data_IF_207234280046
#
_entry.id   IF_207234280046
#
_cell.length_a   1.000
_cell.length_b   1.000
_cell.length_c   1.000
_cell.angle_alpha   90.00
_cell.angle_beta   90.00
_cell.angle_gamma   90.00
#
_symmetry.space_group_name_H-M   'P 1'
#
loop_
_entity.id
_entity.type
_entity.pdbx_description
1 polymer ?
#
# COMPACT_ATOMS: atom_id res chain seq x y z
N UNK A 1 22.00 -12.28 42.56
CA UNK A 1 20.16 -12.48 41.81
C UNK A 1 20.72 -11.66 40.73
N UNK A 2 20.43 -12.34 39.44
CA UNK A 2 20.52 -11.51 38.02
C UNK A 2 18.96 -10.70 38.14
N UNK A 3 19.05 -9.59 37.02
CA UNK A 3 18.29 -8.20 37.07
C UNK A 3 16.76 -8.91 36.43
N UNK A 4 16.73 -10.16 35.81
CA UNK A 4 15.49 -10.76 35.85
C UNK A 4 14.37 -11.15 37.02
N UNK A 5 15.52 -12.34 37.62
CA UNK A 5 15.05 -12.57 38.97
C UNK A 5 14.36 -11.67 39.59
N UNK A 6 15.11 -10.51 39.62
CA UNK A 6 14.36 -9.44 40.49
C UNK A 6 13.22 -8.92 40.12
N UNK A 7 12.93 -8.73 38.95
CA UNK A 7 12.14 -8.45 38.42
C UNK A 7 10.59 -9.21 38.58
N UNK A 8 11.12 -10.67 38.42
CA UNK A 8 9.84 -11.70 38.59
C UNK A 8 9.69 -11.49 39.76
N UNK A 9 10.67 -11.23 40.94
CA UNK A 9 10.08 -11.52 42.29
C UNK A 9 9.10 -10.17 42.42
N UNK A 10 9.62 -9.38 41.64
CA UNK A 10 8.94 -7.68 42.18
C UNK A 10 7.43 -8.24 41.58
N UNK A 11 7.12 -8.67 40.33
CA UNK A 11 6.14 -8.58 39.33
C UNK A 11 5.25 -9.88 40.17
N UNK A 12 5.69 -11.02 41.20
CA UNK A 12 4.89 -12.05 41.77
C UNK A 12 4.48 -11.28 43.13
N UNK A 13 5.08 -10.37 43.45
CA UNK A 13 4.59 -9.85 44.99
C UNK A 13 3.74 -8.46 44.80
N UNK A 14 3.64 -8.13 43.71
CA UNK A 14 3.24 -6.69 43.33
C UNK A 14 1.96 -7.09 42.60
N UNK A 15 1.09 -5.86 42.50
CA UNK A 15 -0.25 -5.66 41.85
C UNK A 15 0.45 -5.47 40.23
N UNK A 16 1.78 -5.36 39.90
CA UNK A 16 2.28 -4.29 38.48
C UNK A 16 1.57 -5.21 37.26
N UNK A 17 1.50 -6.73 37.27
CA UNK A 17 0.79 -7.38 35.83
C UNK A 17 -0.39 -7.11 35.84
N UNK A 18 -1.02 -7.13 37.09
CA UNK A 18 -2.78 -6.79 36.82
C UNK A 18 -2.55 -5.64 36.35
N UNK A 19 -1.81 -4.82 36.52
CA UNK A 19 -2.21 -3.02 36.26
C UNK A 19 -2.03 -2.94 34.60
N UNK A 20 -0.86 -3.81 34.13
CA UNK A 20 -0.05 -3.78 32.95
C UNK A 20 -1.11 -4.51 32.03
N UNK A 21 -1.69 -5.86 32.68
CA UNK A 21 -2.89 -6.78 32.15
C UNK A 21 -4.07 -5.44 31.57
N UNK A 22 -4.37 -4.88 32.75
CA UNK A 22 -5.89 -3.82 32.19
C UNK A 22 -5.60 -3.20 31.70
N UNK A 23 -4.39 -1.66 31.08
CA UNK A 23 -3.70 -1.19 30.50
C UNK A 23 -4.08 -1.76 29.36
N UNK A 24 -3.27 -3.05 28.51
CA UNK A 24 -2.97 -3.28 27.70
C UNK A 24 -4.62 -3.70 27.14
N UNK A 25 -5.64 -4.40 27.82
CA UNK A 25 -7.01 -4.51 26.83
C UNK A 25 -7.41 -2.97 26.87
N UNK A 26 -7.31 -2.08 27.66
CA UNK A 26 -8.14 -1.01 27.49
C UNK A 26 -7.49 -0.09 25.91
N UNK A 27 -5.71 -0.53 26.02
CA UNK A 27 -5.17 0.32 24.82
C UNK A 27 -5.88 -0.55 23.81
N UNK A 28 -5.71 -2.30 23.58
CA UNK A 28 -6.51 -2.60 22.55
C UNK A 28 -8.10 -2.24 22.13
N UNK A 29 -8.73 -1.95 22.83
CA UNK A 29 -9.92 -1.32 22.70
C UNK A 29 -10.06 -0.42 22.01
N UNK A 30 -9.29 0.97 22.20
CA UNK A 30 -8.95 1.65 21.71
C UNK A 30 -8.56 1.93 20.13
N UNK A 31 -7.39 0.97 20.04
CA UNK A 31 -6.86 0.65 19.05
C UNK A 31 -7.84 0.25 17.77
N UNK A 32 -9.11 -0.78 18.46
CA UNK A 32 -9.95 -1.49 17.69
C UNK A 32 -11.15 -0.60 16.92
N UNK A 33 -11.37 0.56 17.85
CA UNK A 33 -12.04 1.71 17.81
C UNK A 33 -11.36 2.86 16.62
N UNK A 34 -10.08 3.05 17.14
CA UNK A 34 -9.52 3.73 16.15
C UNK A 34 -8.93 4.10 15.08
N UNK A 35 -8.68 2.66 14.62
CA UNK A 35 -8.27 1.52 13.52
C UNK A 35 -9.34 1.71 12.48
N UNK A 36 -8.96 2.56 11.36
CA UNK A 36 -9.96 2.82 10.35
C UNK A 36 -10.50 1.80 9.26
N UNK A 37 -11.12 1.67 9.57
CA UNK A 37 -11.28 -0.02 8.36
C UNK A 37 -12.07 0.25 7.11
N UNK A 38 -11.20 0.04 6.18
CA UNK A 38 -12.15 0.08 4.79
C UNK A 38 -12.23 -1.51 4.74
N UNK A 39 -13.69 -1.65 3.60
CA UNK A 39 -14.69 -2.99 3.25
C UNK A 39 -13.71 -3.84 2.24
N UNK A 40 -13.17 -2.59 1.42
CA UNK A 40 -12.33 -2.90 0.09
C UNK A 40 -10.80 -2.22 1.03
N UNK A 41 -9.77 -3.34 0.27
CA UNK A 41 -8.68 -2.79 0.55
C UNK A 41 -8.61 -1.81 -1.03
N UNK A 42 -7.79 -0.30 -0.75
CA UNK A 42 -7.63 0.41 -1.99
C UNK A 42 -6.51 0.15 -2.32
N UNK A 43 -6.63 -0.69 -3.81
CA UNK A 43 -5.72 -1.19 -4.52
C UNK A 43 -5.28 -0.29 -5.64
N UNK A 44 -4.22 0.92 -5.60
CA UNK A 44 -4.39 2.16 -6.81
C UNK A 44 -3.35 1.18 -7.60
N UNK A 45 -3.89 0.74 -8.88
CA UNK A 45 -2.68 0.53 -9.68
C UNK A 45 -2.59 1.78 -10.47
N UNK A 46 -1.27 2.58 -10.60
CA UNK A 46 -1.00 3.71 -11.18
C UNK A 46 -1.16 2.94 -12.58
N UNK A 47 -1.84 4.08 -13.12
CA UNK A 47 -2.35 4.19 -14.38
C UNK A 47 -2.58 5.33 -14.91
N UNK A 48 -1.77 5.73 -16.22
CA UNK A 48 -1.61 7.08 -17.04
C UNK A 48 -1.89 6.50 -18.60
N UNK A 49 -3.24 7.62 -19.20
CA UNK A 49 -3.69 7.65 -19.66
C UNK A 49 -3.23 8.55 -20.93
N UNK A 50 -2.91 8.64 -21.91
CA UNK A 50 -2.43 9.43 -22.55
C UNK A 50 -3.61 9.47 -24.13
N UNK A 51 -4.36 10.39 -24.69
CA UNK A 51 -4.47 10.66 -25.71
C UNK A 51 -4.00 11.33 -26.76
N UNK A 52 -3.87 10.97 -27.87
CA UNK A 52 -3.61 11.82 -29.07
C UNK A 52 -4.46 12.07 -29.82
N UNK A 53 -4.45 13.38 -30.71
CA UNK A 53 -5.72 13.22 -31.95
C UNK A 53 -4.96 13.11 -33.05
N UNK A 54 -5.09 12.31 -33.88
CA UNK A 54 -4.68 12.41 -35.28
C UNK A 54 -5.67 12.23 -36.47
N UNK A 55 -6.38 13.46 -36.84
CA UNK A 55 -7.19 14.02 -37.62
C UNK A 55 -6.83 13.66 -38.79
N UNK A 56 -7.62 13.39 -40.07
CA UNK A 56 -7.67 12.61 -41.11
C UNK A 56 -6.36 11.91 -41.85
N UNK A 57 -6.43 10.91 -40.42
CA UNK A 57 -5.39 9.92 -40.87
C UNK A 57 -6.40 8.21 -40.37
N UNK A 58 -6.54 7.02 -41.65
CA UNK A 58 -7.14 5.94 -41.29
C UNK A 58 -6.14 5.09 -39.82
N UNK A 59 -7.32 4.25 -39.09
CA UNK A 59 -6.88 3.60 -37.94
C UNK A 59 -5.38 2.96 -38.24
N UNK A 60 -5.37 2.20 -39.95
CA UNK A 60 -3.83 1.42 -39.66
C UNK A 60 -2.58 2.26 -39.75
N UNK A 61 -2.63 3.29 -40.38
CA UNK A 61 -1.65 4.35 -39.99
C UNK A 61 -1.77 4.88 -39.15
N UNK A 62 -2.71 5.31 -38.30
CA UNK A 62 -2.31 5.83 -36.53
C UNK A 62 -1.29 4.85 -35.83
N UNK A 63 -1.97 3.69 -35.75
CA UNK A 63 -1.17 2.59 -35.25
C UNK A 63 0.64 2.88 -35.82
N UNK A 64 0.81 2.70 -36.75
CA UNK A 64 1.97 2.55 -37.24
C UNK A 64 3.24 4.01 -36.82
N UNK A 65 1.80 5.43 -37.08
CA UNK A 65 2.51 6.46 -36.90
C UNK A 65 2.37 7.22 -35.83
N UNK A 66 1.35 6.95 -35.29
CA UNK A 66 1.44 7.40 -33.42
C UNK A 66 1.62 6.67 -32.44
N UNK A 67 1.10 5.52 -32.60
CA UNK A 67 1.44 4.02 -31.32
C UNK A 67 2.32 3.23 -31.36
N UNK A 68 3.12 3.06 -32.26
CA UNK A 68 4.01 2.12 -31.92
C UNK A 68 5.49 2.83 -31.32
N UNK A 69 5.26 4.07 -32.20
CA UNK A 69 6.23 5.33 -32.02
C UNK A 69 6.17 5.32 -30.34
N UNK A 70 4.91 5.42 -30.21
CA UNK A 70 5.06 5.87 -28.55
C UNK A 70 5.59 4.92 -27.20
N UNK A 71 4.49 3.71 -28.03
CA UNK A 71 4.68 2.45 -27.36
C UNK A 71 6.03 2.16 -26.54
N UNK A 72 7.10 2.12 -27.91
CA UNK A 72 8.36 2.00 -28.15
C UNK A 72 9.31 3.12 -27.33
N UNK A 73 8.55 4.25 -26.87
CA UNK A 73 9.17 5.42 -25.97
C UNK A 73 9.08 5.29 -24.53
N UNK A 74 7.36 4.70 -24.72
CA UNK A 74 7.48 4.08 -23.05
C UNK A 74 7.32 3.11 -21.97
N UNK A 75 8.01 2.34 -23.37
CA UNK A 75 8.68 0.93 -22.67
C UNK A 75 10.55 0.85 -22.80
N UNK A 76 11.07 2.35 -22.62
CA UNK A 76 12.35 2.52 -22.50
C UNK A 76 12.23 2.83 -21.14
N UNK A 77 10.84 3.36 -20.46
CA UNK A 77 10.65 4.34 -18.64
C UNK A 77 11.09 2.69 -17.53
N UNK A 78 11.56 3.61 -16.78
CA UNK A 78 11.86 2.33 -15.69
C UNK A 78 10.92 2.39 -14.86
N UNK A 79 9.74 1.14 -14.48
CA UNK A 79 8.41 1.17 -13.91
C UNK A 79 7.15 0.78 -14.48
N UNK A 80 7.42 1.07 -15.99
CA UNK A 80 6.60 0.92 -16.72
C UNK A 80 6.39 -0.80 -16.93
N UNK A 81 5.28 -1.17 -16.32
CA UNK A 81 5.16 -3.33 -16.37
C UNK A 81 4.51 -2.95 -17.72
N UNK A 82 3.39 -2.50 -18.03
CA UNK A 82 2.31 -3.63 -18.86
C UNK A 82 1.85 -1.49 -19.73
N UNK A 83 1.60 -2.04 -21.48
CA UNK A 83 1.65 -0.70 -22.03
C UNK A 83 0.01 -1.42 -22.45
N UNK A 84 -0.69 -0.58 -22.95
CA UNK A 84 -2.15 -0.94 -23.76
C UNK A 84 -2.57 0.07 -24.56
N UNK A 85 -2.99 -0.39 -26.07
CA UNK A 85 -3.41 1.11 -27.10
C UNK A 85 -4.40 0.73 -27.68
N UNK A 86 -5.15 1.84 -28.07
CA UNK A 86 -6.72 1.26 -28.56
C UNK A 86 -6.60 2.61 -30.02
#
# INVERSE_FOLDING_TARGET
>A
MNAIDNAVKNSLSGRLPVIIFIMSVLLGLMALKQTPREEEPQIVVPMLDIYVAAPNVEAPEVARLVTEPLEKLLAQLTGVEHIYST
#
